data_IF_512428553663
#
_entry.id   IF_512428553663
#
_cell.length_a   1.000
_cell.length_b   1.000
_cell.length_c   1.000
_cell.angle_alpha   90.00
_cell.angle_beta   90.00
_cell.angle_gamma   90.00
#
_symmetry.space_group_name_H-M   'P 1'
#
loop_
_entity.id
_entity.type
_entity.pdbx_description
1 polymer ?
#
# COMPACT_ATOMS: atom_id res chain seq x y z
N UNK A 1 6.64 -1.19 -14.19
CA UNK A 1 6.44 -1.29 -13.08
C UNK A 1 6.41 -2.30 -12.16
N UNK A 2 7.76 -2.44 -11.39
CA UNK A 2 8.15 -3.25 -10.98
C UNK A 2 8.19 -3.05 -9.45
N UNK A 3 7.62 -2.30 -8.90
CA UNK A 3 6.87 -2.10 -7.84
C UNK A 3 5.47 -1.66 -7.47
N UNK A 4 5.21 -1.90 -6.25
CA UNK A 4 3.30 -1.84 -6.05
C UNK A 4 3.70 -1.10 -4.71
N UNK A 5 2.59 0.62 -3.84
CA UNK A 5 2.86 0.67 -2.60
C UNK A 5 1.31 -0.12 -2.03
N UNK A 6 2.29 -0.51 -1.01
CA UNK A 6 1.20 -1.47 0.15
C UNK A 6 0.88 -0.65 0.95
N UNK A 7 -0.50 -0.50 1.48
CA UNK A 7 -0.95 -0.36 3.55
C UNK A 7 -0.32 -0.77 4.35
N UNK A 8 -0.04 -0.11 5.28
CA UNK A 8 1.02 -0.78 6.11
C UNK A 8 0.69 -1.74 6.75
N UNK A 9 -1.06 -1.75 6.85
CA UNK A 9 -1.43 -3.01 7.88
C UNK A 9 -1.38 -4.76 6.40
N UNK A 10 -1.88 -3.77 5.27
CA UNK A 10 -2.03 -5.18 4.17
C UNK A 10 -0.33 -5.76 4.33
N UNK A 11 0.53 -5.02 4.40
CA UNK A 11 2.00 -5.32 4.60
C UNK A 11 2.26 -6.16 5.12
N UNK A 12 1.58 -5.98 6.13
CA UNK A 12 1.79 -6.53 7.88
C UNK A 12 0.85 -7.98 7.64
N UNK A 13 0.05 -8.09 7.37
CA UNK A 13 -0.87 -9.05 7.14
C UNK A 13 -0.03 -9.76 5.71
N UNK A 14 0.14 -9.63 4.83
CA UNK A 14 0.89 -10.50 4.02
C UNK A 14 2.42 -10.70 4.35
N UNK A 15 2.66 -10.70 5.69
CA UNK A 15 4.19 -10.81 5.96
C UNK A 15 5.03 -10.46 4.92
N UNK A 16 5.14 -9.10 4.13
CA UNK A 16 5.81 -8.09 3.83
C UNK A 16 6.94 -7.67 4.55
N UNK A 17 6.61 -6.92 5.76
CA UNK A 17 7.28 -6.54 6.86
C UNK A 17 6.47 -6.95 8.37
N UNK A 18 7.48 -6.79 9.39
CA UNK A 18 6.73 -7.28 10.22
C UNK A 18 6.82 -5.78 11.11
N UNK A 19 5.45 -5.16 11.42
CA UNK A 19 4.63 -4.66 11.50
C UNK A 19 3.66 -4.60 12.77
N UNK A 20 3.37 -4.32 14.19
CA UNK A 20 2.64 -4.40 15.02
C UNK A 20 0.86 -3.54 14.67
N UNK A 21 0.62 -4.17 14.07
CA UNK A 21 -1.08 -4.19 13.76
C UNK A 21 -2.18 -4.93 14.49
N UNK A 22 -2.94 -3.79 15.44
CA UNK A 22 -3.54 -4.10 16.57
C UNK A 22 -4.98 -4.77 15.70
N UNK A 23 -5.30 -4.33 14.74
CA UNK A 23 -6.90 -5.18 14.28
C UNK A 23 -6.09 -6.01 12.45
N UNK A 24 -6.03 -6.79 12.01
CA UNK A 24 -6.22 -6.87 10.42
C UNK A 24 -7.07 -6.80 9.78
N UNK A 25 -6.63 -6.07 9.11
CA UNK A 25 -7.65 -5.38 7.47
C UNK A 25 -8.22 -6.69 7.40
N UNK A 26 -9.38 -6.57 6.54
CA UNK A 26 -10.25 -7.28 6.07
C UNK A 26 -10.31 -7.19 4.33
N UNK A 27 -9.80 -5.96 3.74
CA UNK A 27 -9.04 -5.57 2.90
C UNK A 27 -8.24 -5.14 2.62
N UNK A 28 -7.64 -5.91 1.37
CA UNK A 28 -5.93 -5.55 0.73
C UNK A 28 -5.90 -4.41 0.14
N UNK A 29 -4.99 -3.33 0.63
CA UNK A 29 -5.10 -1.94 0.09
C UNK A 29 -3.57 -1.80 -0.88
N UNK A 30 -4.49 -1.52 -2.30
CA UNK A 30 -2.83 -1.16 -3.04
C UNK A 30 -2.75 -0.16 -3.37
N UNK A 31 -1.48 0.40 -4.30
CA UNK A 31 -1.70 1.79 -4.64
C UNK A 31 -0.70 1.60 -5.98
N UNK A 32 -1.53 1.96 -7.18
CA UNK A 32 -1.20 1.80 -8.56
C UNK A 32 0.22 3.15 -8.64
N UNK A 33 1.25 3.14 -8.81
CA UNK A 33 1.90 4.59 -9.14
C UNK A 33 2.54 5.34 -7.90
N UNK A 34 3.28 6.51 -8.41
CA UNK A 34 3.83 7.44 -7.20
C UNK A 34 2.77 8.36 -6.67
N UNK A 35 2.68 8.89 -7.74
CA UNK A 35 2.03 10.44 -7.79
C UNK A 35 0.65 10.13 -8.49
N UNK A 36 -0.57 11.37 -8.39
CA UNK A 36 -1.65 11.17 -9.11
C UNK A 36 -1.09 12.88 -9.91
N UNK A 37 -1.64 12.75 -11.06
CA UNK A 37 -1.70 13.77 -12.17
C UNK A 37 -2.81 14.91 -11.39
N UNK A 38 -4.24 14.24 -10.85
CA UNK A 38 -5.52 14.73 -10.96
C UNK A 38 -5.45 16.15 -10.22
N UNK A 39 -4.37 16.07 -8.58
CA UNK A 39 -4.29 16.78 -8.25
C UNK A 39 -5.83 17.26 -7.25
N UNK A 40 -6.80 16.66 -7.16
CA UNK A 40 -7.76 16.96 -6.54
C UNK A 40 -7.75 17.80 -5.45
N UNK A 41 -8.48 18.77 -5.04
CA UNK A 41 -8.52 20.16 -3.92
C UNK A 41 -8.66 19.46 -2.61
N UNK A 42 -9.33 17.89 -2.28
CA UNK A 42 -9.62 16.88 -1.47
C UNK A 42 -8.59 15.73 -1.50
N UNK A 43 -7.73 15.29 -2.51
CA UNK A 43 -7.20 14.13 -2.16
C UNK A 43 -5.69 14.65 -1.92
N UNK A 44 -4.93 14.14 -1.12
CA UNK A 44 -3.56 13.99 -1.16
C UNK A 44 -2.92 13.36 -1.53
N UNK A 45 -2.91 12.43 -2.38
CA UNK A 45 -2.22 11.73 -3.42
C UNK A 45 -1.18 12.26 -4.49
N UNK A 46 -2.10 13.22 -4.49
CA UNK A 46 -1.11 14.27 -5.59
C UNK A 46 0.22 14.69 -5.03
N UNK A 47 0.04 15.32 -3.33
CA UNK A 47 1.17 15.65 -3.05
C UNK A 47 1.89 15.25 -1.85
N UNK A 48 1.08 14.75 -1.48
CA UNK A 48 1.66 13.53 0.05
C UNK A 48 1.23 11.85 0.07
N UNK A 49 1.38 11.19 1.34
CA UNK A 49 0.97 9.91 1.14
C UNK A 49 -1.00 9.93 1.05
N UNK A 50 -1.30 9.25 0.43
CA UNK A 50 -2.91 8.83 0.34
C UNK A 50 -3.35 8.97 1.73
N UNK A 51 -4.06 9.99 2.61
CA UNK A 51 -4.32 9.55 3.62
C UNK A 51 -3.27 9.35 4.86
N UNK A 52 -3.79 9.29 6.56
CA UNK A 52 -2.94 9.20 6.99
C UNK A 52 -2.09 7.63 7.31
N UNK A 53 -2.22 7.08 6.23
CA UNK A 53 -1.55 5.53 6.39
C UNK A 53 -0.52 5.54 5.57
N UNK A 54 0.42 4.49 6.26
CA UNK A 54 2.49 4.48 5.46
C UNK A 54 1.52 3.87 4.47
N UNK A 55 2.60 4.04 3.35
CA UNK A 55 2.93 3.38 1.92
C UNK A 55 3.85 2.81 1.62
N UNK A 56 4.45 1.85 1.78
CA UNK A 56 5.84 1.38 1.65
C UNK A 56 6.20 0.40 0.05
N UNK A 57 6.77 1.18 -0.67
CA UNK A 57 6.80 0.38 -1.96
C UNK A 57 7.48 -1.39 -1.86
N UNK A 58 6.74 -2.49 -2.66
CA UNK A 58 7.06 -3.94 -2.55
C UNK A 58 7.62 -3.76 -3.96
N UNK A 59 8.39 -5.01 -4.18
CA UNK A 59 8.39 -5.54 -5.83
C UNK A 59 6.84 -6.30 -5.82
N UNK A 60 6.48 -6.08 -7.12
CA UNK A 60 5.07 -6.66 -7.57
C UNK A 60 5.02 -8.09 -7.45
N UNK A 61 6.07 -9.24 -7.79
CA UNK A 61 5.86 -10.46 -7.70
C UNK A 61 6.11 -10.75 -6.00
N UNK A 62 6.91 -10.11 -5.62
CA UNK A 62 6.83 -10.69 -4.06
C UNK A 62 5.51 -9.98 -3.31
N UNK A 63 4.71 -9.27 -3.70
CA UNK A 63 3.23 -8.78 -3.60
C UNK A 63 2.12 -10.29 -3.75
N UNK A 64 2.48 -10.38 -5.23
CA UNK A 64 1.28 -11.38 -5.98
C UNK A 64 1.89 -12.93 -5.17
N UNK A 65 2.89 -12.90 -4.96
CA UNK A 65 2.96 -14.64 -4.28
C UNK A 65 2.96 -14.88 -3.21
N UNK A 66 2.34 -13.45 -2.48
CA UNK A 66 1.54 -13.77 -0.78
C UNK A 66 0.42 -13.70 -1.04
N UNK A 67 -0.40 -13.30 -1.91
CA UNK A 67 -2.12 -13.17 -2.22
C UNK A 67 -2.39 -14.63 -2.46
N UNK A 68 -1.92 -15.30 -3.39
CA UNK A 68 -2.51 -16.62 -4.21
C UNK A 68 -2.33 -17.75 -2.83
N UNK A 69 -2.32 -17.54 -1.44
CA UNK A 69 -1.53 -18.64 -0.69
C UNK A 69 -2.60 -18.46 0.02
#
# INVERSE_FOLDING_TARGET
MDRIRVSAATASLLELTKWDVAVKPTTLYLMVGERCNGACRYCTQGRDFLSRVRWPPFPVEDVISRIDG
#
